data_IF_661204156526
#
_entry.id   IF_661204156526
#
_cell.length_a   1.000
_cell.length_b   1.000
_cell.length_c   1.000
_cell.angle_alpha   90.00
_cell.angle_beta   90.00
_cell.angle_gamma   90.00
#
_symmetry.space_group_name_H-M   'P 1'
#
loop_
_entity.id
_entity.type
_entity.pdbx_description
1 polymer ?
#
# COMPACT_ATOMS: atom_id res chain seq x y z
N UNK A 1 -10.64 14.90 -5.01
CA UNK A 1 -10.77 14.35 -4.09
C UNK A 1 -9.75 13.35 -3.82
N UNK A 2 -9.86 13.16 -2.72
CA UNK A 2 -8.75 13.03 -1.47
C UNK A 2 -9.05 11.63 -0.47
N UNK A 3 -7.96 10.65 -1.13
CA UNK A 3 -8.56 8.71 -0.57
C UNK A 3 -7.37 8.58 0.17
N UNK A 4 -7.56 7.85 1.79
CA UNK A 4 -6.74 7.30 2.15
C UNK A 4 -7.32 6.29 2.72
N UNK A 5 -6.51 4.98 2.84
CA UNK A 5 -7.19 3.40 3.89
C UNK A 5 -5.56 2.95 3.77
N UNK A 6 -6.17 2.61 5.16
CA UNK A 6 -4.97 1.88 5.71
C UNK A 6 -5.96 0.88 6.47
N UNK A 7 -5.08 -0.60 6.18
CA UNK A 7 -5.04 -2.03 6.78
C UNK A 7 -4.10 -2.59 7.14
N UNK A 8 -4.69 -3.21 8.44
CA UNK A 8 -3.69 -3.53 9.22
C UNK A 8 -4.21 -4.87 9.97
N UNK A 9 -3.27 -6.36 9.70
CA UNK A 9 -3.71 -7.68 9.88
C UNK A 9 -2.84 -8.40 10.60
N UNK A 10 -3.40 -8.75 11.97
CA UNK A 10 -2.56 -9.56 13.00
C UNK A 10 -3.49 -10.76 13.05
N UNK A 11 -2.08 -11.69 12.06
CA UNK A 11 -2.12 -13.40 12.69
C UNK A 11 -1.67 -13.91 13.46
N UNK A 12 -2.28 -14.32 14.58
CA UNK A 12 -1.66 -14.78 16.00
C UNK A 12 -1.27 -16.00 15.90
N UNK A 13 -1.81 -16.66 14.79
CA UNK A 13 -1.41 -18.66 14.89
C UNK A 13 0.15 -18.36 14.36
N UNK A 14 0.59 -17.34 13.97
CA UNK A 14 1.82 -17.23 12.90
C UNK A 14 2.92 -16.05 13.38
N UNK A 15 2.50 -15.28 14.38
CA UNK A 15 2.94 -13.90 14.77
C UNK A 15 3.23 -13.32 13.64
N UNK A 16 2.03 -13.09 12.77
CA UNK A 16 2.23 -11.97 11.65
C UNK A 16 1.47 -10.63 11.70
N UNK A 17 1.85 -9.76 11.35
CA UNK A 17 1.80 -8.35 10.96
C UNK A 17 1.79 -8.19 9.86
N UNK A 18 0.60 -7.52 9.25
CA UNK A 18 0.89 -6.87 7.65
C UNK A 18 -0.17 -5.80 7.91
N UNK A 19 0.65 -4.82 7.08
CA UNK A 19 0.45 -3.24 7.04
C UNK A 19 0.15 -2.52 5.60
N UNK A 20 -0.82 -2.39 5.76
CA UNK A 20 -0.81 -1.97 4.48
C UNK A 20 -1.66 -0.10 4.59
N UNK A 21 -0.93 0.46 3.33
CA UNK A 21 -1.57 2.48 3.79
C UNK A 21 -1.43 2.49 2.03
N UNK A 22 -2.86 3.28 1.43
CA UNK A 22 -3.11 3.71 0.12
C UNK A 22 -3.30 4.72 0.46
N UNK A 23 -3.09 5.85 -0.57
CA UNK A 23 -3.08 7.13 -0.22
C UNK A 23 -3.33 7.50 -1.94
N UNK A 24 -4.51 8.00 -2.55
CA UNK A 24 -4.50 8.47 -3.65
C UNK A 24 -5.18 10.21 -3.62
N UNK A 25 -4.71 10.90 -4.26
CA UNK A 25 -4.75 12.32 -4.69
C UNK A 25 -5.33 12.49 -5.80
N UNK A 26 -6.56 13.17 -6.28
CA UNK A 26 -6.93 13.37 -7.52
C UNK A 26 -7.47 14.60 -7.95
N UNK A 27 -7.06 15.38 -8.52
CA UNK A 27 -7.16 16.91 -9.01
C UNK A 27 -8.14 17.14 -10.54
N UNK A 28 -8.87 18.29 -9.94
CA UNK A 28 -9.54 18.77 -10.98
C UNK A 28 -8.41 19.35 -12.38
N UNK A 29 -9.82 19.49 -13.79
CA UNK A 29 -8.52 19.77 -14.95
C UNK A 29 -7.41 20.29 -14.68
N UNK A 30 -6.33 20.24 -15.71
CA UNK A 30 -6.30 18.98 -16.32
C UNK A 30 -6.50 17.35 -15.35
N UNK A 31 -7.18 16.26 -15.88
CA UNK A 31 -7.43 15.22 -14.69
C UNK A 31 -6.04 14.42 -14.43
N UNK A 32 -5.61 14.50 -13.51
CA UNK A 32 -4.70 13.77 -12.74
C UNK A 32 -4.68 12.88 -11.75
N UNK A 33 -4.22 12.30 -11.32
CA UNK A 33 -3.95 11.41 -9.68
C UNK A 33 -2.94 10.40 -9.43
N UNK A 34 -2.21 10.87 -8.62
CA UNK A 34 -1.18 10.51 -7.51
C UNK A 34 -1.64 9.11 -6.63
N UNK A 35 -0.55 8.35 -6.78
CA UNK A 35 -1.13 7.38 -6.15
C UNK A 35 -0.06 6.43 -4.86
N UNK A 36 0.19 6.54 -3.90
CA UNK A 36 1.11 5.73 -3.10
C UNK A 36 0.79 4.89 -2.61
N UNK A 37 1.08 4.03 -2.38
CA UNK A 37 0.73 2.53 -1.57
C UNK A 37 2.58 2.26 -0.92
N UNK A 38 1.81 2.26 0.42
CA UNK A 38 2.91 1.27 1.54
C UNK A 38 2.15 -0.24 1.68
N UNK A 39 2.82 -1.67 1.61
CA UNK A 39 2.78 -2.40 1.90
C UNK A 39 3.85 -3.22 2.84
N UNK A 40 3.58 -3.61 4.04
CA UNK A 40 4.87 -4.19 4.71
C UNK A 40 4.16 -5.60 5.74
N UNK A 41 4.95 -6.64 5.14
CA UNK A 41 4.29 -8.14 4.94
C UNK A 41 5.13 -8.88 4.15
N UNK A 42 5.00 -10.36 4.58
CA UNK A 42 6.14 -11.44 3.82
C UNK A 42 5.10 -11.64 2.42
N UNK A 43 5.94 -11.60 1.33
CA UNK A 43 5.38 -12.53 -0.05
C UNK A 43 6.28 -13.67 0.06
N UNK A 44 6.00 -15.13 0.80
CA UNK A 44 6.74 -16.23 1.25
C UNK A 44 5.47 -17.04 2.13
N UNK A 45 5.12 -18.68 1.36
CA UNK A 45 4.42 -19.23 1.91
C UNK A 45 5.70 -20.05 2.13
N UNK A 46 6.22 -20.55 3.79
CA UNK A 46 7.27 -21.55 3.59
C UNK A 46 8.52 -21.21 4.70
N UNK A 47 8.73 -20.02 4.67
CA UNK A 47 9.93 -19.43 5.25
C UNK A 47 9.64 -18.32 6.41
N UNK A 48 10.96 -18.72 7.24
CA UNK A 48 10.75 -18.32 8.42
C UNK A 48 11.52 -16.55 8.02
N UNK A 49 10.83 -15.43 8.13
CA UNK A 49 11.39 -14.14 8.29
C UNK A 49 11.88 -13.83 6.74
N UNK A 50 11.90 -12.64 6.21
CA UNK A 50 11.56 -11.96 5.92
C UNK A 50 10.56 -11.04 5.60
N UNK A 51 10.02 -9.55 6.92
CA UNK A 51 9.18 -8.78 6.49
C UNK A 51 9.09 -7.80 5.40
N UNK A 52 9.72 -8.02 3.99
CA UNK A 52 9.50 -6.78 3.17
C UNK A 52 8.98 -5.78 2.90
N UNK A 53 9.35 -4.43 2.65
CA UNK A 53 8.57 -3.51 2.99
C UNK A 53 8.49 -3.03 1.36
N UNK A 54 7.25 -2.90 1.00
CA UNK A 54 7.16 -2.29 -0.88
C UNK A 54 6.20 -1.33 -0.32
N UNK A 55 7.08 -0.22 -1.46
CA UNK A 55 6.18 0.99 -1.58
C UNK A 55 5.89 1.45 -2.93
N UNK A 56 4.93 1.69 -3.49
CA UNK A 56 4.30 1.76 -4.90
C UNK A 56 4.15 3.11 -5.03
N UNK A 57 4.45 3.97 -6.05
CA UNK A 57 4.12 5.32 -6.16
C UNK A 57 4.04 5.41 -7.72
N UNK A 58 3.15 5.86 -7.98
CA UNK A 58 1.98 6.22 -9.31
C UNK A 58 1.67 7.27 -9.25
N UNK A 59 2.02 8.41 -10.42
CA UNK A 59 1.52 9.29 -11.28
C UNK A 59 0.84 9.22 -12.75
N UNK A 60 -0.21 9.84 -12.82
CA UNK A 60 -1.04 9.79 -14.23
C UNK A 60 -1.45 11.21 -14.12
N UNK A 61 -1.33 11.57 -15.53
CA UNK A 61 -1.84 12.91 -16.24
C UNK A 61 -2.33 13.01 -17.10
N UNK A 62 -3.13 13.76 -17.39
CA UNK A 62 -4.28 13.57 -19.00
C UNK A 62 -4.08 14.96 -19.07
N UNK A 63 -3.19 15.10 -20.64
CA UNK A 63 -3.28 16.23 -21.28
C UNK A 63 -4.41 16.43 -22.36
#
# INVERSE_FOLDING_TARGET
DLYLKVFFQTNSAIDRENVQAVFVYRYRPPFGTVQLAYQRGTAGFGERSEQGNTLFFKVTTVF
#
